data_IF_454496022415
#
_entry.id   IF_454496022415
#
_cell.length_a   1.000
_cell.length_b   1.000
_cell.length_c   1.000
_cell.angle_alpha   90.00
_cell.angle_beta   90.00
_cell.angle_gamma   90.00
#
_symmetry.space_group_name_H-M   'P 1'
#
loop_
_entity.id
_entity.type
_entity.pdbx_description
1 polymer ?
#
# COMPACT_ATOMS: atom_id res chain seq x y z
N UNK A 1 -0.81 -23.19 -0.25
CA UNK A 1 0.29 -22.53 -0.16
C UNK A 1 -0.60 -21.45 1.47
N UNK A 2 -0.04 -20.96 2.56
CA UNK A 2 -1.01 -20.49 3.36
C UNK A 2 -1.31 -19.03 2.81
N UNK A 3 -2.26 -18.89 2.30
CA UNK A 3 -2.79 -17.39 2.33
C UNK A 3 -2.76 -16.81 3.39
N UNK A 4 -2.26 -15.53 3.47
CA UNK A 4 -2.31 -14.45 4.54
C UNK A 4 -4.36 -14.19 4.54
N UNK A 5 -4.61 -14.16 5.84
CA UNK A 5 -6.19 -13.25 6.18
C UNK A 5 -6.59 -12.06 5.30
N UNK A 6 -5.50 -11.15 5.09
CA UNK A 6 -5.40 -9.81 4.98
C UNK A 6 -4.06 -9.39 4.44
N UNK A 7 -3.64 -8.50 3.36
CA UNK A 7 -2.61 -8.24 3.59
C UNK A 7 -2.48 -6.93 3.04
N UNK A 8 -1.40 -6.05 3.02
CA UNK A 8 -1.44 -5.29 1.98
C UNK A 8 0.06 -5.49 1.17
N UNK A 9 -1.36 -4.87 0.07
CA UNK A 9 0.09 -4.82 -1.23
C UNK A 9 0.51 -3.41 -1.51
N UNK A 10 1.94 -3.44 -1.73
CA UNK A 10 2.80 -2.36 -2.27
C UNK A 10 3.34 -2.58 -3.74
N UNK A 11 2.80 -1.55 -4.68
CA UNK A 11 3.42 -1.92 -5.95
C UNK A 11 4.68 -0.43 -6.34
N UNK A 12 5.73 -0.88 -6.80
CA UNK A 12 6.84 -0.68 -7.10
C UNK A 12 7.40 -0.09 -8.15
N UNK A 13 7.55 1.28 -8.54
CA UNK A 13 8.37 1.69 -10.38
C UNK A 13 9.45 0.89 -10.12
N UNK A 14 9.82 -0.10 -10.93
CA UNK A 14 11.43 -1.09 -11.36
C UNK A 14 11.96 -0.17 -11.79
N UNK A 15 11.23 0.24 -12.90
CA UNK A 15 11.95 1.61 -14.09
C UNK A 15 13.23 2.47 -13.52
N UNK A 16 12.99 3.25 -12.73
CA UNK A 16 13.14 4.18 -11.84
C UNK A 16 14.66 4.05 -11.35
N UNK A 17 14.94 2.64 -11.10
CA UNK A 17 16.50 1.98 -10.50
C UNK A 17 16.66 2.22 -9.30
N UNK A 18 15.92 3.04 -8.70
CA UNK A 18 15.74 3.77 -6.86
C UNK A 18 16.86 2.57 -6.48
N UNK A 19 17.87 3.38 -5.44
CA UNK A 19 18.85 2.82 -4.63
C UNK A 19 17.77 1.92 -3.68
N UNK A 20 18.43 0.75 -2.75
CA UNK A 20 17.74 0.18 -1.62
C UNK A 20 16.91 0.84 -0.84
N UNK A 21 17.94 2.36 -0.15
CA UNK A 21 17.29 3.03 0.51
C UNK A 21 16.23 4.39 -0.03
N UNK A 22 16.21 4.20 -1.05
CA UNK A 22 15.03 4.66 -1.30
C UNK A 22 13.85 3.67 -1.95
N UNK A 23 13.99 2.80 -2.41
CA UNK A 23 12.81 1.87 -1.91
C UNK A 23 11.95 2.03 -0.56
N UNK A 24 13.00 1.79 0.39
CA UNK A 24 12.19 1.20 1.37
C UNK A 24 11.62 2.49 2.28
N UNK A 25 12.04 3.52 2.34
CA UNK A 25 11.94 5.05 2.27
C UNK A 25 10.11 5.06 1.50
N UNK A 26 10.45 5.15 0.38
CA UNK A 26 9.03 4.81 -0.60
C UNK A 26 8.03 3.94 -0.38
N UNK A 27 8.37 3.18 -0.32
CA UNK A 27 7.42 1.77 0.94
C UNK A 27 6.88 2.28 1.85
N UNK A 28 7.41 2.17 2.88
CA UNK A 28 7.55 2.97 4.45
C UNK A 28 6.32 4.31 3.89
N UNK A 29 6.73 5.33 2.90
CA UNK A 29 5.44 6.41 3.00
C UNK A 29 4.63 5.49 2.59
N UNK A 30 4.35 5.12 1.76
CA UNK A 30 3.06 4.55 0.84
C UNK A 30 1.97 3.68 2.00
N UNK A 31 2.88 3.00 2.66
CA UNK A 31 2.35 1.58 3.57
C UNK A 31 1.82 2.80 4.70
N UNK A 32 2.61 3.88 5.65
CA UNK A 32 2.04 4.32 6.50
C UNK A 32 0.77 5.57 5.69
N UNK A 33 1.12 6.29 4.88
CA UNK A 33 -0.14 6.96 4.55
C UNK A 33 -1.55 6.17 3.80
N UNK A 34 -1.39 5.37 3.57
CA UNK A 34 -2.52 4.12 3.18
C UNK A 34 -3.39 3.40 4.67
N UNK A 35 -2.74 3.28 5.41
CA UNK A 35 -2.90 2.78 6.36
C UNK A 35 -3.40 3.68 7.70
N UNK A 36 -2.81 5.11 7.64
CA UNK A 36 -3.38 6.10 8.06
C UNK A 36 -4.83 6.90 7.42
N UNK A 37 -4.75 6.99 6.32
CA UNK A 37 -6.11 6.95 5.26
C UNK A 37 -7.14 6.08 5.52
N UNK A 38 -6.74 4.40 5.79
CA UNK A 38 -7.61 3.16 5.99
C UNK A 38 -8.60 3.62 7.28
N UNK A 39 -7.95 4.17 8.08
CA UNK A 39 -8.02 4.06 9.82
C UNK A 39 -8.88 5.35 10.17
N UNK A 40 -8.74 6.23 9.11
CA UNK A 40 -9.54 7.79 9.15
C UNK A 40 -10.55 7.14 8.59
N UNK A 41 -10.85 6.81 7.59
CA UNK A 41 -11.88 6.40 6.86
C UNK A 41 -13.44 5.53 7.46
N UNK A 42 -12.05 5.14 8.02
CA UNK A 42 -13.63 3.77 9.34
C UNK A 42 -13.55 4.63 10.71
N UNK A 43 -13.14 6.12 10.86
CA UNK A 43 -13.20 6.48 11.96
C UNK A 43 -12.72 5.34 13.35
N UNK A 44 -11.28 5.15 13.11
CA UNK A 44 -11.03 4.41 14.16
C UNK A 44 -9.90 5.01 15.19
N UNK A 45 -10.95 5.11 16.66
CA UNK A 45 -9.76 5.50 17.23
C UNK A 45 -8.59 4.75 18.04
N UNK A 46 -7.05 5.52 18.65
CA UNK A 46 -5.95 4.57 19.07
C UNK A 46 -6.80 4.78 20.52
N UNK A 47 -5.95 3.61 20.78
CA UNK A 47 -5.86 3.25 22.44
C UNK A 47 -5.25 4.30 22.85
N UNK A 48 -5.14 3.73 24.27
CA UNK A 48 -3.75 4.74 25.56
C UNK A 48 -2.21 3.98 25.06
N UNK A 49 -2.19 2.89 24.57
CA UNK A 49 -1.28 1.89 23.69
C UNK A 49 -0.53 2.69 22.55
N UNK A 50 -1.51 3.43 21.61
CA UNK A 50 -1.17 3.96 21.01
C UNK A 50 -1.98 3.28 19.05
N UNK A 51 -2.42 1.88 19.95
CA UNK A 51 -2.94 1.05 18.36
C UNK A 51 -4.49 0.92 18.36
N UNK A 52 -4.68 0.92 17.09
CA UNK A 52 -6.11 1.26 16.57
C UNK A 52 -7.12 0.59 17.68
N UNK A 53 -8.05 0.46 17.72
CA UNK A 53 -8.96 0.21 18.67
C UNK A 53 -10.19 -0.52 17.46
N UNK A 54 -10.33 -1.63 17.28
CA UNK A 54 -11.30 -2.02 16.87
C UNK A 54 -12.71 -2.50 17.25
N UNK A 55 -13.94 -2.78 17.10
CA UNK A 55 -15.06 -2.94 17.57
C UNK A 55 -14.89 -4.55 17.64
N UNK A 56 -15.45 -5.10 18.88
CA UNK A 56 -15.13 -6.62 19.08
C UNK A 56 -16.21 -7.78 18.46
N UNK A 57 -15.57 -8.51 16.99
CA UNK A 57 -16.08 -9.21 16.21
C UNK A 57 -16.13 -8.42 14.55
N UNK A 58 -14.89 -7.12 14.40
CA UNK A 58 -14.59 -6.32 13.57
C UNK A 58 -14.07 -7.21 12.50
N UNK A 59 -14.35 -8.03 11.40
CA UNK A 59 -13.80 -8.73 10.33
C UNK A 59 -13.08 -8.04 8.97
N UNK A 60 -12.92 -6.95 9.17
CA UNK A 60 -12.58 -6.05 8.11
C UNK A 60 -11.04 -6.48 8.03
N UNK A 61 -10.59 -6.11 6.72
CA UNK A 61 -9.54 -6.73 6.24
C UNK A 61 -8.48 -5.85 7.09
N UNK A 62 -8.77 -4.46 7.78
CA UNK A 62 -7.25 -4.16 8.51
C UNK A 62 -7.88 -4.36 9.81
N UNK A 63 -8.25 -4.67 10.67
CA UNK A 63 -8.73 -5.44 11.61
C UNK A 63 -7.77 -6.57 12.01
N UNK A 64 -8.32 -8.04 10.72
CA UNK A 64 -7.49 -8.97 10.85
C UNK A 64 -5.79 -8.92 10.31
N UNK A 65 -5.54 -7.88 9.19
CA UNK A 65 -4.34 -7.64 8.88
C UNK A 65 -3.22 -6.97 10.37
N UNK A 66 -4.04 -6.35 11.34
CA UNK A 66 -3.17 -5.57 12.63
C UNK A 66 -3.56 -6.85 13.34
N UNK A 67 -4.60 -7.80 13.41
CA UNK A 67 -4.16 -9.08 14.33
C UNK A 67 -3.67 -10.22 13.79
N UNK A 68 -2.81 -10.08 12.43
CA UNK A 68 -2.29 -11.08 11.87
C UNK A 68 -0.51 -11.16 11.50
N UNK A 69 -0.21 -10.39 12.06
CA UNK A 69 1.19 -9.71 11.97
C UNK A 69 1.75 -8.69 10.84
N UNK A 70 0.47 -7.65 10.09
CA UNK A 70 0.76 -6.75 9.39
C UNK A 70 1.48 -6.72 7.68
N UNK A 71 0.96 -8.18 7.20
CA UNK A 71 2.14 -8.84 5.93
C UNK A 71 1.76 -7.63 4.63
N UNK A 72 2.63 -7.44 4.35
CA UNK A 72 2.92 -6.42 3.54
C UNK A 72 3.33 -7.15 2.31
N UNK A 73 3.28 -6.90 0.87
CA UNK A 73 4.11 -7.57 -0.30
C UNK A 73 4.13 -6.50 -1.26
N UNK A 74 5.26 -6.89 -1.88
CA UNK A 74 6.10 -5.86 -2.38
C UNK A 74 6.03 -6.00 -3.89
N UNK A 75 5.27 -5.61 -4.75
CA UNK A 75 5.40 -5.86 -6.30
C UNK A 75 5.81 -5.16 -7.17
N UNK A 76 5.85 -5.42 -8.70
CA UNK A 76 6.32 -4.02 -9.16
C UNK A 76 5.51 -4.28 -10.51
N UNK A 77 5.84 -2.63 -11.45
CA UNK A 77 5.79 -2.41 -12.85
C UNK A 77 7.20 -1.66 -13.32
N UNK A 78 6.87 -1.53 -14.62
CA UNK A 78 7.71 -0.90 -15.36
C UNK A 78 7.15 0.20 -16.18
N UNK A 79 6.90 1.30 -15.82
CA UNK A 79 6.49 2.75 -15.76
C UNK A 79 5.48 3.67 -15.44
N UNK A 80 5.69 4.52 -15.61
CA UNK A 80 4.57 5.59 -14.77
C UNK A 80 3.43 4.98 -15.10
N UNK A 81 2.76 4.77 -16.47
CA UNK A 81 1.34 4.76 -16.77
C UNK A 81 0.77 3.84 -16.11
N UNK A 82 1.54 2.12 -16.37
CA UNK A 82 1.25 1.00 -15.77
C UNK A 82 1.12 1.39 -13.35
N UNK A 83 1.78 2.27 -12.99
CA UNK A 83 1.49 2.42 -11.72
C UNK A 83 0.47 3.26 -11.36
N UNK A 84 -0.18 4.38 -12.20
CA UNK A 84 -1.46 4.92 -12.46
C UNK A 84 -2.41 3.82 -12.70
N UNK A 85 -2.43 3.03 -13.51
CA UNK A 85 -3.57 2.21 -14.59
C UNK A 85 -3.83 1.37 -12.80
N UNK A 86 -2.92 1.04 -12.32
CA UNK A 86 -3.05 0.15 -11.13
C UNK A 86 -3.14 0.98 -9.73
N UNK A 87 -3.28 2.26 -9.79
CA UNK A 87 -3.78 3.17 -9.21
C UNK A 87 -5.44 3.21 -8.88
N UNK A 88 -5.57 3.24 -10.27
CA UNK A 88 -7.24 3.73 -11.04
C UNK A 88 -8.20 2.81 -10.38
N UNK A 89 -7.36 1.24 -10.92
CA UNK A 89 -8.10 0.45 -10.31
C UNK A 89 -8.57 -0.02 -9.39
N UNK A 90 -7.41 0.42 -7.99
CA UNK A 90 -8.11 0.29 -6.65
C UNK A 90 -9.24 1.48 -6.38
N UNK A 91 -8.88 2.45 -7.22
CA UNK A 91 -9.79 3.92 -6.61
C UNK A 91 -11.42 3.55 -6.93
N UNK A 92 -11.75 3.12 -8.38
CA UNK A 92 -12.47 2.26 -8.72
C UNK A 92 -13.72 1.41 -8.29
N UNK A 93 -12.69 0.33 -6.95
CA UNK A 93 -13.01 -0.39 -6.44
C UNK A 93 -13.48 0.16 -5.44
N UNK A 94 -13.36 1.47 -4.95
CA UNK A 94 -13.89 2.16 -3.81
C UNK A 94 -12.51 2.14 -2.87
N UNK A 95 -11.42 1.33 -2.61
CA UNK A 95 -9.99 1.20 -2.40
C UNK A 95 -9.48 2.44 -1.39
N UNK A 96 -8.93 2.62 -0.73
CA UNK A 96 -8.25 3.48 -0.55
C UNK A 96 -6.36 3.18 -0.69
N UNK A 97 -6.38 4.47 -1.91
CA UNK A 97 -4.91 3.87 -2.09
C UNK A 97 -3.87 5.24 -2.50
N UNK A 98 -3.11 4.91 -1.37
CA UNK A 98 -1.96 6.29 -1.32
C UNK A 98 -0.99 5.84 -2.79
N UNK A 99 -0.97 7.03 -3.73
CA UNK A 99 0.23 7.03 -4.43
C UNK A 99 1.45 8.20 -4.16
N UNK A 100 2.11 7.79 -4.30
CA UNK A 100 3.45 8.15 -3.77
C UNK A 100 4.41 9.07 -4.80
N UNK A 101 4.08 10.43 -4.59
CA UNK A 101 5.16 11.42 -5.29
C UNK A 101 6.07 12.12 -4.35
N UNK A 102 7.42 11.44 -4.43
CA UNK A 102 8.70 12.00 -4.32
C UNK A 102 9.02 13.81 -4.94
N UNK A 103 9.45 14.11 -4.73
CA UNK A 103 9.97 15.92 -4.97
C UNK A 103 11.05 15.96 -5.61
N UNK A 104 11.73 14.74 -5.81
CA UNK A 104 12.96 14.61 -6.88
C UNK A 104 13.87 15.54 -6.63
N UNK A 105 14.02 16.38 -5.10
CA UNK A 105 15.05 16.83 -4.29
C UNK A 105 16.14 16.15 -4.33
N UNK A 106 16.51 15.13 -4.16
CA UNK A 106 17.20 13.80 -3.65
C UNK A 106 17.94 12.82 -4.96
N UNK A 107 16.65 12.84 -5.93
CA UNK A 107 17.60 11.47 -6.83
C UNK A 107 16.43 11.54 -8.44
N UNK A 108 15.53 12.56 -8.49
CA UNK A 108 15.04 12.78 -9.33
C UNK A 108 15.53 14.25 -10.20
N UNK A 109 16.49 14.78 -9.96
CA UNK A 109 16.84 16.27 -10.50
C UNK A 109 15.84 17.22 -10.38
N UNK A 110 15.16 16.87 -9.09
CA UNK A 110 14.23 18.16 -9.07
C UNK A 110 12.89 17.85 -9.78
N UNK A 111 12.44 16.96 -10.51
CA UNK A 111 11.54 16.86 -11.38
C UNK A 111 10.41 15.21 -10.39
N UNK A 112 9.03 16.47 -9.69
CA UNK A 112 8.42 15.40 -9.13
C UNK A 112 8.25 13.98 -9.94
N UNK A 113 8.51 12.91 -9.18
CA UNK A 113 7.85 11.44 -9.99
C UNK A 113 7.08 10.87 -9.01
N UNK A 114 6.36 10.11 -9.48
CA UNK A 114 5.43 8.96 -8.84
C UNK A 114 6.41 7.44 -8.80
N UNK A 115 6.47 7.00 -7.53
CA UNK A 115 7.42 6.12 -7.43
C UNK A 115 6.79 4.96 -7.04
N UNK A 116 5.75 4.91 -5.89
CA UNK A 116 5.21 3.81 -6.26
C UNK A 116 3.46 3.78 -5.78
N UNK A 117 2.91 3.20 -4.79
CA UNK A 117 1.69 3.01 -4.35
C UNK A 117 1.38 1.86 -3.72
N UNK A 118 0.41 2.25 -2.21
CA UNK A 118 0.28 1.44 -1.68
C UNK A 118 -1.41 1.15 -1.35
N UNK A 119 -1.97 0.08 -1.62
CA UNK A 119 -3.49 0.11 -0.86
C UNK A 119 -3.51 -0.26 0.22
N UNK A 120 -4.78 0.26 0.55
CA UNK A 120 -5.20 -0.28 2.50
C UNK A 120 -5.19 -1.62 2.22
N UNK A 121 -4.77 -2.12 3.76
CA UNK A 121 -5.09 -3.56 4.00
C UNK A 121 -6.36 -4.37 3.36
N UNK A 122 -6.40 -4.85 2.89
CA UNK A 122 -7.13 -5.74 1.82
C UNK A 122 -7.60 -7.50 1.79
N UNK A 123 -8.40 -8.00 1.75
CA UNK A 123 -8.49 -9.33 1.68
C UNK A 123 -8.03 -9.80 0.75
N UNK A 124 -7.37 -10.89 0.33
CA UNK A 124 -7.00 -11.15 -0.86
C UNK A 124 -7.73 -11.29 -2.08
N UNK A 125 -9.04 -11.98 -2.03
CA UNK A 125 -9.94 -11.72 -3.10
C UNK A 125 -10.23 -10.28 -3.82
N UNK A 126 -10.21 -9.04 -2.50
CA UNK A 126 -10.46 -8.25 -3.03
C UNK A 126 -9.31 -6.99 -3.75
N UNK A 127 -7.74 -7.94 -3.74
CA UNK A 127 -6.75 -7.18 -4.47
C UNK A 127 -5.54 -7.80 -5.48
N UNK A 128 -6.72 -9.31 -4.81
CA UNK A 128 -5.72 -10.02 -6.13
C UNK A 128 -5.98 -10.10 -7.73
N UNK A 129 -7.00 -9.86 -8.13
CA UNK A 129 -8.03 -9.30 -9.52
C UNK A 129 -6.81 -7.96 -9.97
N UNK A 130 -6.77 -7.09 -9.38
CA UNK A 130 -5.52 -5.76 -9.87
C UNK A 130 -4.37 -6.27 -9.78
N UNK A 131 -3.75 -6.91 -8.20
CA UNK A 131 -1.79 -7.44 -8.42
C UNK A 131 -1.43 -8.54 -8.23
N UNK A 132 -2.36 -9.63 -8.81
CA UNK A 132 -2.15 -11.07 -8.26
C UNK A 132 -1.06 -11.55 -9.47
N UNK A 133 -0.96 -10.98 -10.65
CA UNK A 133 -0.49 -11.60 -11.81
C UNK A 133 0.93 -10.38 -12.04
N UNK A 134 1.29 -9.32 -11.14
CA UNK A 134 2.29 -8.58 -10.76
C UNK A 134 3.38 -9.26 -10.52
N UNK A 135 4.32 -9.56 -10.84
CA UNK A 135 6.07 -9.54 -10.47
C UNK A 135 6.26 -8.93 -9.28
N UNK A 136 6.71 -9.88 -7.94
CA UNK A 136 7.01 -9.95 -7.15
C UNK A 136 8.41 -8.82 -7.37
N UNK A 137 9.03 -8.17 -6.50
CA UNK A 137 10.29 -6.69 -6.56
C UNK A 137 11.13 -7.61 -6.29
#
# INVERSE_FOLDING_TARGET
MAAYKAKQMIVMRRDLKMRKGKIAAQAGHACVDAVLKALAARGTTLGEDGEPVFAAGDDSALAAWFSAGVAKVCVYVDGEEALLDVAEQGMDEGFVVSLVRDAGITEFHGEPTYTCLAFEPLFPEQVDPITGDLPLY
#
